data_IF_661877111947
#
_entry.id   IF_661877111947
#
_cell.length_a   1.000
_cell.length_b   1.000
_cell.length_c   1.000
_cell.angle_alpha   90.00
_cell.angle_beta   90.00
_cell.angle_gamma   90.00
#
_symmetry.space_group_name_H-M   'P 1'
#
loop_
_entity.id
_entity.type
_entity.pdbx_description
1 polymer ?
#
# COMPACT_ATOMS: atom_id res chain seq x y z
N UNK A 1 34.75 -16.02 -18.77
CA UNK A 1 33.80 -14.83 -19.76
C UNK A 1 32.23 -15.23 -18.80
N UNK A 2 32.14 -16.51 -18.07
CA UNK A 2 30.48 -16.65 -17.73
C UNK A 2 30.71 -16.00 -15.99
N UNK A 3 31.92 -16.55 -15.46
CA UNK A 3 32.01 -16.16 -13.95
C UNK A 3 32.47 -14.72 -14.44
N UNK A 4 33.56 -14.33 -14.82
CA UNK A 4 34.08 -12.56 -14.97
C UNK A 4 32.46 -11.82 -15.18
N UNK A 5 31.52 -12.09 -16.15
CA UNK A 5 30.46 -11.61 -16.00
C UNK A 5 29.59 -11.20 -14.95
N UNK A 6 29.37 -12.89 -14.34
CA UNK A 6 28.93 -12.44 -12.80
C UNK A 6 29.23 -11.76 -12.40
N UNK A 7 30.67 -11.38 -11.90
CA UNK A 7 31.35 -11.26 -10.90
C UNK A 7 30.88 -9.38 -11.01
N UNK A 8 31.39 -8.98 -12.41
CA UNK A 8 30.90 -7.77 -13.12
C UNK A 8 29.83 -7.52 -12.22
N UNK A 9 28.40 -8.24 -12.97
CA UNK A 9 27.00 -8.18 -12.64
C UNK A 9 27.35 -7.87 -11.10
N UNK A 10 27.54 -8.20 -9.97
CA UNK A 10 27.51 -8.40 -8.56
C UNK A 10 28.01 -6.92 -8.04
N UNK A 11 29.24 -6.67 -8.71
CA UNK A 11 30.07 -4.86 -8.58
C UNK A 11 29.03 -4.02 -8.97
N UNK A 12 28.80 -4.18 -10.41
CA UNK A 12 27.73 -2.89 -10.49
C UNK A 12 26.50 -2.87 -10.10
N UNK A 13 25.71 -4.00 -9.94
CA UNK A 13 24.75 -4.25 -8.71
C UNK A 13 25.14 -3.60 -7.31
N UNK A 14 26.25 -3.85 -6.28
CA UNK A 14 25.87 -3.70 -5.23
C UNK A 14 26.05 -2.11 -5.25
N UNK A 15 26.66 -1.34 -6.08
CA UNK A 15 26.86 0.15 -6.38
C UNK A 15 25.39 0.82 -6.48
N UNK A 16 24.52 0.31 -8.03
CA UNK A 16 23.58 0.81 -7.72
C UNK A 16 22.32 0.60 -6.64
N UNK A 17 22.44 -0.87 -6.34
CA UNK A 17 21.95 -1.00 -4.83
C UNK A 17 21.87 -0.26 -3.41
N UNK A 18 23.37 0.02 -3.18
CA UNK A 18 23.81 1.17 -2.67
C UNK A 18 23.15 2.67 -2.62
N UNK A 19 22.83 2.87 -3.85
CA UNK A 19 22.68 4.46 -4.53
C UNK A 19 21.27 4.59 -4.43
N UNK A 20 20.58 3.42 -4.57
CA UNK A 20 18.98 3.17 -4.84
C UNK A 20 18.63 3.46 -3.10
N UNK A 21 18.81 2.93 -2.01
CA UNK A 21 19.03 2.81 -0.31
C UNK A 21 19.48 4.51 -0.08
N UNK A 22 20.14 4.79 -0.91
CA UNK A 22 20.51 6.74 -0.45
C UNK A 22 19.56 7.68 -1.29
N UNK A 23 18.77 7.37 -2.09
CA UNK A 23 18.13 7.92 -3.22
C UNK A 23 18.46 8.38 -3.39
N UNK A 24 19.71 8.13 -3.94
CA UNK A 24 20.26 8.57 -5.63
C UNK A 24 20.17 7.77 -6.97
N UNK A 25 18.54 8.29 -6.87
CA UNK A 25 18.04 7.48 -8.11
C UNK A 25 18.65 7.36 -9.18
N UNK A 26 18.88 9.30 -9.58
CA UNK A 26 19.74 8.77 -10.97
C UNK A 26 20.84 8.14 -11.47
N UNK A 27 21.93 8.01 -10.50
CA UNK A 27 23.09 7.09 -10.24
C UNK A 27 22.76 5.52 -10.44
N UNK A 28 21.50 5.16 -9.44
CA UNK A 28 21.01 4.11 -9.01
C UNK A 28 21.04 3.43 -10.41
N UNK A 29 19.96 4.60 -11.66
CA UNK A 29 19.38 4.15 -12.89
C UNK A 29 20.50 3.46 -13.53
N UNK A 30 20.94 4.33 -13.42
CA UNK A 30 22.76 4.87 -14.46
C UNK A 30 23.26 2.83 -13.92
N UNK A 31 23.56 2.50 -12.81
CA UNK A 31 24.46 1.49 -12.43
C UNK A 31 23.60 0.35 -12.87
N UNK A 32 22.24 0.40 -12.61
CA UNK A 32 20.88 -0.63 -13.02
C UNK A 32 21.81 -0.83 -14.10
N UNK A 33 20.93 0.04 -15.31
CA UNK A 33 21.15 -0.15 -16.77
C UNK A 33 22.50 -0.68 -17.91
N UNK A 34 23.51 -0.18 -16.82
CA UNK A 34 25.16 -1.18 -16.94
C UNK A 34 24.41 -3.05 -16.71
N UNK A 35 24.05 -3.00 -15.50
CA UNK A 35 23.77 -4.59 -15.21
C UNK A 35 23.09 -5.05 -16.54
N UNK A 36 21.86 -4.37 -16.93
CA UNK A 36 20.93 -4.53 -17.69
C UNK A 36 21.52 -4.91 -19.22
N UNK A 37 22.54 -4.33 -19.51
CA UNK A 37 23.92 -4.26 -20.71
C UNK A 37 24.35 -5.46 -20.74
N UNK A 38 24.80 -5.93 -19.68
CA UNK A 38 25.69 -7.70 -19.61
C UNK A 38 24.34 -8.68 -19.56
N UNK A 39 23.64 -8.83 -18.56
CA UNK A 39 22.83 -9.20 -17.94
C UNK A 39 21.04 -8.78 -18.64
N UNK A 40 20.24 -8.70 -19.74
CA UNK A 40 19.15 -7.71 -19.69
C UNK A 40 17.94 -8.28 -19.46
N UNK A 41 18.47 -10.06 -18.66
CA UNK A 41 16.96 -10.50 -18.23
C UNK A 41 17.32 -10.53 -16.84
N UNK A 42 18.18 -9.81 -16.29
CA UNK A 42 18.12 -9.72 -14.92
C UNK A 42 17.08 -9.19 -13.75
N UNK A 43 16.85 -10.53 -13.19
CA UNK A 43 15.48 -10.25 -12.35
C UNK A 43 15.88 -9.01 -11.19
N UNK A 44 16.25 -9.32 -10.35
CA UNK A 44 16.85 -8.17 -9.36
C UNK A 44 16.66 -6.60 -9.61
N UNK A 45 17.35 -6.73 -10.76
CA UNK A 45 17.68 -5.44 -11.74
C UNK A 45 15.98 -5.09 -12.13
N UNK A 46 15.94 -5.61 -12.52
CA UNK A 46 14.54 -5.37 -13.52
C UNK A 46 13.41 -4.96 -12.66
N UNK A 47 13.26 -5.87 -11.55
CA UNK A 47 12.50 -6.08 -10.28
C UNK A 47 12.71 -3.97 -9.37
N UNK A 48 14.08 -3.92 -9.04
CA UNK A 48 14.52 -3.14 -8.55
C UNK A 48 14.54 -1.62 -9.00
N UNK A 49 14.89 -1.57 -10.51
CA UNK A 49 14.40 -0.45 -11.43
C UNK A 49 12.89 -0.09 -11.27
N UNK A 50 11.67 -1.11 -11.32
CA UNK A 50 10.21 -0.89 -10.90
C UNK A 50 9.94 -0.43 -9.81
N UNK A 51 10.90 -0.61 -8.75
CA UNK A 51 10.83 -0.39 -7.31
C UNK A 51 10.94 1.41 -6.69
N UNK A 52 12.40 1.80 -7.89
CA UNK A 52 12.89 2.57 -7.72
C UNK A 52 11.85 4.20 -8.61
N UNK A 53 11.66 3.26 -9.71
CA UNK A 53 10.83 4.30 -10.56
C UNK A 53 9.04 4.73 -9.78
N UNK A 54 8.88 3.39 -9.06
CA UNK A 54 7.98 3.85 -8.53
C UNK A 54 7.68 4.83 -6.97
N UNK A 55 9.03 4.62 -6.16
CA UNK A 55 9.65 5.79 -5.36
C UNK A 55 9.65 6.85 -5.81
N UNK A 56 9.99 6.82 -7.33
CA UNK A 56 10.29 8.19 -7.75
C UNK A 56 8.84 8.91 -9.07
N UNK A 57 7.69 8.66 -7.80
CA UNK A 57 6.48 8.68 -8.84
C UNK A 57 6.42 8.52 -10.24
N UNK A 58 7.66 8.22 -10.93
CA UNK A 58 7.14 7.49 -12.56
C UNK A 58 6.64 6.03 -12.20
N UNK A 59 4.96 6.30 -12.55
CA UNK A 59 4.33 5.05 -12.29
C UNK A 59 4.32 4.17 -13.56
N UNK A 60 4.61 5.21 -14.82
CA UNK A 60 4.48 4.52 -16.02
C UNK A 60 5.74 3.98 -16.58
N UNK A 61 6.77 4.44 -16.22
CA UNK A 61 8.07 3.14 -16.22
C UNK A 61 8.23 2.10 -15.06
N UNK A 62 7.67 2.33 -13.49
CA UNK A 62 7.68 1.23 -12.87
C UNK A 62 6.69 0.49 -13.39
N UNK A 63 5.35 0.40 -14.02
CA UNK A 63 4.80 -0.73 -15.01
C UNK A 63 5.64 -1.10 -15.56
N UNK A 64 6.09 -0.81 -17.00
CA UNK A 64 7.12 -1.53 -17.57
C UNK A 64 7.95 -2.52 -17.07
N UNK A 65 8.90 -1.83 -16.01
CA UNK A 65 10.06 -2.87 -15.27
C UNK A 65 9.21 -3.72 -14.21
N UNK A 66 8.23 -3.70 -14.27
CA UNK A 66 7.00 -4.82 -13.17
C UNK A 66 6.79 -5.73 -13.94
N UNK A 67 6.44 -5.26 -15.30
CA UNK A 67 5.73 -6.18 -16.27
C UNK A 67 6.62 -6.70 -16.88
N UNK A 68 8.14 -6.54 -16.89
CA UNK A 68 9.28 -7.10 -17.19
C UNK A 68 9.48 -8.36 -16.22
N UNK A 69 9.79 -7.94 -15.17
CA UNK A 69 9.96 -8.69 -14.27
C UNK A 69 8.70 -9.81 -14.06
N UNK A 70 7.55 -9.35 -14.14
CA UNK A 70 6.30 -10.80 -14.14
C UNK A 70 6.57 -11.78 -14.96
N UNK A 71 7.56 -11.13 -16.54
CA UNK A 71 7.75 -12.67 -17.73
C UNK A 71 8.58 -12.99 -17.41
N UNK A 72 9.52 -12.59 -16.07
CA UNK A 72 11.21 -13.24 -15.80
C UNK A 72 10.96 -14.61 -15.14
N UNK A 73 10.35 -14.17 -13.97
CA UNK A 73 9.63 -14.80 -12.65
C UNK A 73 8.16 -14.87 -12.98
N UNK A 74 7.36 -15.47 -13.66
CA UNK A 74 5.52 -15.55 -13.43
C UNK A 74 4.94 -16.00 -12.04
N UNK A 75 5.59 -16.43 -10.95
CA UNK A 75 5.60 -16.76 -9.95
C UNK A 75 5.59 -16.08 -8.60
N UNK A 76 6.23 -15.31 -9.16
CA UNK A 76 6.71 -14.18 -8.14
C UNK A 76 5.63 -13.48 -7.21
N UNK A 77 5.11 -13.75 -6.02
CA UNK A 77 3.90 -12.76 -5.56
C UNK A 77 4.16 -11.45 -5.25
N UNK A 78 5.87 -10.99 -5.11
CA UNK A 78 6.26 -9.31 -4.77
C UNK A 78 5.71 -8.85 -5.79
N UNK A 79 6.23 -9.47 -7.20
CA UNK A 79 6.09 -8.60 -8.58
C UNK A 79 4.65 -8.44 -9.05
N UNK A 80 3.75 -9.39 -8.57
CA UNK A 80 2.23 -9.08 -8.81
C UNK A 80 1.78 -8.10 -7.83
N UNK A 81 1.87 -8.56 -6.76
CA UNK A 81 1.81 -7.29 -5.79
C UNK A 81 1.83 -5.77 -6.14
N UNK A 82 3.05 -5.46 -6.47
CA UNK A 82 3.70 -4.61 -6.68
C UNK A 82 2.58 -3.61 -7.88
N UNK A 83 2.76 -4.34 -8.67
CA UNK A 83 2.47 -4.29 -10.01
C UNK A 83 1.07 -4.20 -10.19
N UNK A 84 -0.27 -4.77 -8.90
CA UNK A 84 -1.09 -3.99 -8.46
C UNK A 84 -1.46 -2.90 -7.66
N UNK A 85 -0.34 -2.63 -7.10
CA UNK A 85 -0.13 -1.44 -6.49
C UNK A 85 0.24 -0.05 -7.99
N UNK A 86 1.16 -0.28 -8.52
CA UNK A 86 1.02 0.56 -9.86
C UNK A 86 -0.09 1.02 -10.43
N UNK A 87 -0.61 0.05 -10.91
CA UNK A 87 -2.29 -0.20 -12.00
C UNK A 87 -2.86 0.50 -10.94
N UNK A 88 -2.87 0.57 -9.58
CA UNK A 88 -4.07 1.11 -8.53
C UNK A 88 -3.64 2.26 -8.65
N UNK A 89 -2.71 3.13 -8.77
CA UNK A 89 -2.36 4.22 -8.66
C UNK A 89 -2.38 4.71 -10.09
N UNK A 90 -2.41 4.16 -11.31
CA UNK A 90 -2.38 4.65 -12.73
C UNK A 90 -4.07 4.63 -12.96
N UNK A 91 -4.41 3.71 -12.04
CA UNK A 91 -6.04 4.11 -11.96
C UNK A 91 -6.68 2.90 -12.89
N UNK A 92 -5.92 1.70 -13.76
CA UNK A 92 -6.80 0.67 -13.92
C UNK A 92 -6.54 -0.57 -13.21
N UNK A 93 -7.90 -0.53 -12.84
CA UNK A 93 -8.16 -0.86 -11.64
C UNK A 93 -8.31 -2.37 -12.34
N UNK A 94 -8.89 -2.57 -13.16
CA UNK A 94 -9.21 -4.37 -13.79
C UNK A 94 -7.82 -5.48 -13.67
N UNK A 95 -6.52 -3.97 -14.45
CA UNK A 95 -5.77 -4.90 -14.30
C UNK A 95 -5.18 -4.98 -12.57
N UNK A 96 -5.18 -4.12 -12.20
CA UNK A 96 -4.34 -3.78 -10.49
C UNK A 96 -5.41 -5.25 -9.66
N UNK A 97 -6.60 -5.68 -10.33
CA UNK A 97 -7.44 -6.79 -9.43
C UNK A 97 -6.62 -8.17 -9.87
N UNK A 98 -6.63 -8.31 -11.65
CA UNK A 98 -5.86 -9.41 -11.53
C UNK A 98 -4.60 -9.67 -11.13
N UNK A 99 -3.39 -8.56 -10.81
CA UNK A 99 -2.48 -9.02 -10.14
C UNK A 99 -2.24 -8.89 -9.03
N UNK A 100 -3.15 -8.29 -8.14
CA UNK A 100 -3.67 -8.78 -6.67
C UNK A 100 -4.20 -10.27 -6.67
N UNK A 101 -5.10 -10.82 -7.88
CA UNK A 101 -5.15 -12.07 -7.63
C UNK A 101 -4.23 -13.12 -7.63
N UNK A 102 -3.16 -13.08 -8.84
CA UNK A 102 -2.23 -13.85 -9.30
C UNK A 102 -1.06 -13.47 -7.92
N UNK A 103 -0.96 -12.55 -7.01
CA UNK A 103 -0.30 -12.62 -6.06
C UNK A 103 -0.65 -13.23 -4.75
N UNK A 104 -2.03 -13.26 -4.91
CA UNK A 104 -2.58 -13.88 -3.67
C UNK A 104 -2.24 -15.79 -4.05
N UNK A 105 -2.76 -15.99 -5.45
CA UNK A 105 -2.38 -17.73 -6.01
C UNK A 105 -0.96 -18.07 -5.35
N UNK A 106 0.23 -17.35 -5.80
CA UNK A 106 1.50 -17.62 -4.81
C UNK A 106 2.00 -17.04 -3.70
N UNK A 107 1.14 -16.32 -2.75
CA UNK A 107 0.99 -16.26 -1.71
C UNK A 107 -0.08 -15.78 -1.07
N UNK A 108 -0.68 -17.11 -0.50
CA UNK A 108 -1.76 -16.58 -0.11
C UNK A 108 -2.01 -15.97 1.44
N UNK A 109 -1.47 -15.75 1.95
CA UNK A 109 -1.38 -15.33 3.51
C UNK A 109 -0.60 -13.94 3.18
N UNK A 110 -0.58 -12.93 2.46
CA UNK A 110 -0.28 -11.47 2.43
C UNK A 110 -1.29 -10.75 2.42
N UNK A 111 -1.53 -9.86 4.47
CA UNK A 111 -2.55 -9.03 4.50
C UNK A 111 -2.45 -8.15 3.48
N UNK A 112 -1.57 -7.15 3.24
CA UNK A 112 -2.08 -6.33 2.31
C UNK A 112 -2.10 -6.73 0.66
N UNK A 113 -2.00 -7.61 0.79
CA UNK A 113 -2.51 -7.94 -0.67
C UNK A 113 -4.19 -8.18 -0.40
N UNK A 114 -4.40 -8.93 0.20
CA UNK A 114 -6.46 -9.02 0.41
C UNK A 114 -6.83 -7.49 0.96
N UNK A 115 -5.89 -6.85 1.56
CA UNK A 115 -6.53 -5.24 1.58
C UNK A 115 -6.61 -4.52 0.43
N UNK A 116 -5.53 -4.44 -0.10
CA UNK A 116 -5.65 -3.40 -1.36
C UNK A 116 -6.61 -4.47 -1.96
N UNK A 117 -6.85 -5.34 -2.79
CA UNK A 117 -8.05 -5.96 -3.62
C UNK A 117 -8.98 -5.75 -3.10
N UNK A 118 -9.31 -5.36 -1.82
CA UNK A 118 -10.51 -5.24 -1.03
C UNK A 118 -10.95 -3.79 -1.74
N UNK A 119 -9.56 -2.60 -1.48
CA UNK A 119 -9.61 -1.47 -1.35
C UNK A 119 -10.02 -0.94 -3.06
N UNK A 120 -9.52 -1.77 -3.93
CA UNK A 120 -10.14 -1.60 -5.51
C UNK A 120 -11.32 -1.65 -5.78
N UNK A 121 -11.50 -2.92 -5.06
CA UNK A 121 -13.30 -3.51 -5.66
C UNK A 121 -13.96 -2.38 -4.66
N UNK A 122 -13.85 -1.86 -3.24
CA UNK A 122 -14.25 -0.90 -2.94
C UNK A 122 -14.62 0.62 -4.10
N UNK A 123 -13.46 0.46 -4.07
CA UNK A 123 -13.49 1.72 -5.42
C UNK A 123 -14.49 1.80 -6.45
N UNK A 124 -14.87 0.49 -6.77
CA UNK A 124 -15.67 0.14 -8.04
C UNK A 124 -17.48 -0.32 -7.48
N UNK A 125 -17.12 0.20 -6.54
CA UNK A 125 -18.40 -0.03 -5.27
C UNK A 125 -18.88 -1.27 -5.29
N UNK A 126 -18.36 -1.95 -5.27
CA UNK A 126 -18.38 -3.81 -4.82
C UNK A 126 -18.03 -3.85 -3.66
N UNK A 127 -18.67 -3.23 -2.71
CA UNK A 127 -18.35 -3.14 -1.50
C UNK A 127 -18.91 -4.40 -0.47
N UNK A 128 -19.73 -5.15 -1.08
CA UNK A 128 -19.93 -6.77 -0.73
C UNK A 128 -18.64 -7.37 -0.51
N UNK A 129 -18.20 -7.28 -1.68
CA UNK A 129 -16.96 -8.21 -2.09
C UNK A 129 -16.10 -7.80 -1.49
N UNK A 130 -15.43 -6.41 -1.39
CA UNK A 130 -14.65 -5.81 -0.65
C UNK A 130 -14.25 -5.99 0.90
N UNK A 131 -15.94 -6.35 1.49
CA UNK A 131 -16.05 -6.41 2.61
C UNK A 131 -15.20 -8.22 3.04
N UNK A 132 -15.50 -8.87 2.25
CA UNK A 132 -14.87 -10.55 2.45
C UNK A 132 -13.46 -10.50 2.54
N UNK A 133 -12.68 -9.31 1.51
CA UNK A 133 -11.21 -9.57 1.14
C UNK A 133 -10.54 -8.97 2.35
N UNK A 134 -11.19 -7.64 2.92
CA UNK A 134 -10.47 -6.91 4.08
C UNK A 134 -10.68 -7.98 5.35
N UNK A 135 -11.73 -9.01 5.63
CA UNK A 135 -12.23 -10.17 6.44
C UNK A 135 -10.79 -10.91 6.50
N UNK A 136 -10.54 -11.24 4.95
CA UNK A 136 -9.10 -12.40 4.83
C UNK A 136 -7.59 -11.44 5.20
N UNK A 137 -7.87 -9.94 4.62
CA UNK A 137 -6.77 -9.37 5.44
C UNK A 137 -6.65 -9.28 6.73
N UNK A 138 -7.81 -9.30 8.18
CA UNK A 138 -7.59 -9.37 9.33
C UNK A 138 -7.26 -10.39 9.73
N UNK A 139 -7.86 -11.48 9.33
CA UNK A 139 -7.38 -13.27 9.33
C UNK A 139 -6.06 -13.54 9.27
N UNK A 140 -5.52 -12.72 8.54
CA UNK A 140 -3.77 -12.73 8.20
C UNK A 140 -2.75 -12.50 9.32
N UNK A 141 -2.94 -11.19 9.37
CA UNK A 141 -2.67 -9.64 10.44
C UNK A 141 -4.16 -9.26 10.94
N UNK A 142 -4.36 -9.88 12.30
CA UNK A 142 -5.11 -9.15 13.16
C UNK A 142 -4.87 -7.56 13.82
N UNK A 143 -4.08 -7.15 13.42
CA UNK A 143 -3.53 -5.74 13.85
C UNK A 143 -3.65 -4.91 12.90
N UNK A 144 -4.16 -5.43 11.60
CA UNK A 144 -3.94 -4.75 9.88
C UNK A 144 -4.88 -3.59 10.13
N UNK A 145 -4.95 -2.48 10.80
CA UNK A 145 -5.65 -1.07 11.23
C UNK A 145 -6.07 -0.87 9.73
N UNK A 146 -5.56 -0.63 9.10
CA UNK A 146 -6.26 0.00 7.66
C UNK A 146 -6.73 -1.02 7.26
N UNK A 147 -7.39 -1.99 7.29
CA UNK A 147 -8.29 -3.11 6.71
C UNK A 147 -9.04 -3.03 7.84
N UNK A 148 -9.53 -2.83 9.08
CA UNK A 148 -10.04 -2.47 9.92
C UNK A 148 -11.22 -1.05 9.65
N UNK A 149 -10.39 0.06 8.85
CA UNK A 149 -10.67 1.17 8.84
C UNK A 149 -11.62 1.23 7.35
N UNK A 150 -10.91 0.20 6.36
CA UNK A 150 -12.10 0.22 5.20
C UNK A 150 -12.80 -0.93 5.39
N UNK A 151 -12.81 -2.04 6.05
CA UNK A 151 -14.17 -2.39 6.62
C UNK A 151 -15.95 -1.54 6.73
N UNK A 152 -15.04 -0.67 7.87
CA UNK A 152 -15.44 0.88 8.81
C UNK A 152 -16.53 1.22 7.31
N UNK A 153 -15.71 2.29 6.17
CA UNK A 153 -15.92 2.50 5.02
C UNK A 153 -16.72 1.68 3.87
N UNK A 154 -16.52 0.78 4.21
CA UNK A 154 -17.61 -0.30 3.49
C UNK A 154 -18.62 -0.60 3.88
N UNK A 155 -18.65 -0.87 5.15
CA UNK A 155 -20.14 -0.84 6.32
C UNK A 155 -21.05 0.26 5.93
N UNK A 156 -20.18 1.15 6.45
CA UNK A 156 -20.70 2.66 6.17
C UNK A 156 -21.65 3.04 4.41
N UNK A 157 -20.60 2.46 3.55
CA UNK A 157 -21.65 2.71 2.23
C UNK A 157 -23.02 2.03 1.64
N UNK A 158 -22.49 0.60 2.53
CA UNK A 158 -23.78 -0.27 2.88
C UNK A 158 -24.69 0.00 3.71
N UNK A 159 -24.59 1.51 4.57
CA UNK A 159 -25.87 1.97 5.44
C UNK A 159 -25.76 0.77 6.84
N UNK A 160 -24.99 -0.03 6.80
CA UNK A 160 -24.88 -0.50 8.27
C UNK A 160 -24.04 0.51 9.23
N UNK A 161 -24.23 1.43 9.45
CA UNK A 161 -23.36 2.00 10.74
C UNK A 161 -23.35 1.74 11.69
N UNK A 162 -23.50 0.24 12.27
CA UNK A 162 -23.40 -0.27 13.68
C UNK A 162 -21.88 -1.00 13.03
N UNK A 163 -21.92 -1.56 12.63
CA UNK A 163 -21.29 -2.45 11.80
C UNK A 163 -19.53 -1.53 11.84
N UNK A 164 -20.27 -0.29 10.71
CA UNK A 164 -18.98 0.44 10.65
C UNK A 164 -18.45 0.93 11.58
N UNK A 165 -19.01 1.59 12.98
CA UNK A 165 -19.05 1.83 14.42
C UNK A 165 -18.07 1.29 14.97
N UNK A 166 -18.34 -0.66 15.09
CA UNK A 166 -17.38 -1.14 15.49
C UNK A 166 -15.85 -1.37 15.09
N UNK A 167 -15.75 -1.17 13.65
CA UNK A 167 -15.20 -1.85 12.34
C UNK A 167 -13.82 -0.07 12.80
N UNK A 168 -14.45 0.80 12.64
CA UNK A 168 -13.76 2.04 13.05
C UNK A 168 -13.07 2.34 14.33
N UNK A 169 -13.76 1.94 16.01
CA UNK A 169 -13.31 1.82 16.87
C UNK A 169 -12.31 1.11 17.04
N UNK A 170 -11.91 -0.09 16.51
CA UNK A 170 -11.06 -0.98 16.05
C UNK A 170 -10.12 -0.47 15.30
N UNK A 171 -9.98 -0.01 14.58
CA UNK A 171 -9.00 0.42 13.64
C UNK A 171 -8.10 1.66 14.77
N UNK A 172 -9.25 2.68 15.59
CA UNK A 172 -8.63 3.71 16.52
C UNK A 172 -7.58 2.70 17.19
N UNK A 173 -8.47 2.01 17.93
CA UNK A 173 -7.48 1.04 19.35
C UNK A 173 -6.20 0.86 18.88
N UNK A 174 -6.28 0.59 17.48
CA UNK A 174 -5.00 0.02 16.86
C UNK A 174 -3.97 1.42 16.47
N UNK A 175 -4.32 1.94 16.09
CA UNK A 175 -3.31 3.78 15.82
C UNK A 175 -4.38 4.67 16.56
N UNK A 176 -4.78 5.40 17.54
CA UNK A 176 -5.22 6.29 17.96
C UNK A 176 -5.18 7.73 16.92
N UNK A 177 -3.84 7.85 16.30
CA UNK A 177 -3.54 8.61 16.34
C UNK A 177 -3.38 9.48 14.27
N UNK A 178 -3.73 7.86 13.74
CA UNK A 178 -4.05 8.60 12.85
C UNK A 178 -5.35 9.00 12.41
N UNK A 179 -4.76 9.91 11.59
CA UNK A 179 -6.08 11.21 10.87
C UNK A 179 -6.64 10.82 10.03
N UNK A 180 -6.70 9.60 8.79
CA UNK A 180 -7.97 9.08 8.20
C UNK A 180 -8.58 8.68 9.28
N UNK A 181 -8.45 7.71 10.11
CA UNK A 181 -9.00 7.03 11.12
C UNK A 181 -9.73 7.86 11.81
N UNK A 182 -9.55 8.96 12.90
CA UNK A 182 -10.42 9.76 13.40
C UNK A 182 -11.11 10.59 12.62
N UNK A 183 -11.17 11.45 11.46
CA UNK A 183 -11.81 11.91 10.25
C UNK A 183 -12.88 11.15 10.13
N UNK A 184 -12.76 9.64 9.53
CA UNK A 184 -13.63 8.67 8.66
C UNK A 184 -15.10 8.69 10.06
N UNK A 185 -14.24 8.41 11.73
CA UNK A 185 -14.90 8.15 12.45
C UNK A 185 -15.77 8.88 12.75
N UNK A 186 -15.30 10.20 13.01
CA UNK A 186 -15.69 11.75 12.87
C UNK A 186 -17.03 12.02 12.08
N UNK A 187 -16.94 11.31 10.49
CA UNK A 187 -18.15 11.54 9.89
C UNK A 187 -18.78 10.85 10.01
N UNK A 188 -18.72 9.34 10.67
CA UNK A 188 -19.71 8.46 11.02
C UNK A 188 -20.33 9.44 12.24
N UNK A 189 -19.68 9.12 13.17
CA UNK A 189 -20.70 10.36 14.18
C UNK A 189 -21.59 11.24 14.13
N UNK A 190 -21.04 11.83 13.22
CA UNK A 190 -21.86 13.29 12.45
C UNK A 190 -23.24 12.53 11.89
N UNK A 191 -22.98 11.57 11.32
CA UNK A 191 -23.94 10.76 10.45
C UNK A 191 -24.93 10.57 11.18
N UNK A 192 -24.60 10.36 12.59
CA UNK A 192 -25.14 9.39 13.61
C UNK A 192 -25.73 10.66 14.58
N UNK A 193 -26.01 11.85 14.34
CA UNK A 193 -26.25 12.59 15.41
C UNK A 193 -25.60 13.15 16.47
N UNK A 194 -24.49 12.20 16.39
CA UNK A 194 -23.47 12.18 17.36
C UNK A 194 -22.52 13.45 17.44
N UNK A 195 -23.16 15.01 17.25
CA UNK A 195 -22.60 15.69 17.05
C UNK A 195 -20.88 16.35 17.75
N UNK A 196 -21.02 16.08 19.25
CA UNK A 196 -19.95 16.74 19.88
C UNK A 196 -19.20 16.07 19.82
N UNK A 197 -18.99 14.58 19.25
CA UNK A 197 -17.98 13.86 19.67
C UNK A 197 -17.55 13.65 18.44
N UNK A 198 -18.43 13.54 17.43
CA UNK A 198 -18.13 13.61 15.55
C UNK A 198 -17.20 14.86 15.39
N UNK A 199 -17.34 15.97 15.54
CA UNK A 199 -16.46 17.32 16.02
C UNK A 199 -15.10 17.13 16.39
N UNK A 200 -14.90 16.45 17.55
CA UNK A 200 -13.45 16.02 18.08
C UNK A 200 -12.96 15.33 17.35
N UNK A 201 -13.89 14.43 16.78
CA UNK A 201 -12.75 13.22 16.11
C UNK A 201 -12.56 13.98 15.00
N UNK A 202 -13.14 14.87 14.13
CA UNK A 202 -12.69 15.55 13.03
C UNK A 202 -11.47 16.35 13.67
N UNK A 203 -11.70 16.99 14.74
CA UNK A 203 -10.10 17.77 14.65
C UNK A 203 -9.08 17.44 15.34
N UNK A 204 -9.16 15.62 15.58
CA UNK A 204 -7.83 14.84 15.65
C UNK A 204 -7.66 14.59 14.49
N UNK A 205 -8.51 14.21 13.24
CA UNK A 205 -7.96 13.62 12.12
C UNK A 205 -7.69 14.99 11.62
N UNK A 206 -8.05 16.17 11.78
CA UNK A 206 -7.39 17.50 11.05
C UNK A 206 -5.80 17.72 11.93
N UNK A 207 -5.58 17.29 12.56
CA UNK A 207 -4.24 17.98 12.89
C UNK A 207 -4.41 18.81 13.84
N UNK A 208 -4.99 19.40 14.18
CA UNK A 208 -5.11 20.24 15.06
C UNK A 208 -5.31 19.57 16.74
N UNK A 209 -4.22 19.32 17.55
CA UNK A 209 -4.19 18.78 18.42
C UNK A 209 -4.35 20.56 19.38
N UNK A 210 -5.20 19.76 20.86
CA UNK A 210 -5.90 20.22 21.67
C UNK A 210 -4.66 20.74 22.52
N UNK A 211 -3.92 21.78 22.88
CA UNK A 211 -3.52 22.55 23.70
C UNK A 211 -4.37 22.63 25.07
N UNK A 212 -4.79 21.57 25.34
CA UNK A 212 -5.85 21.53 26.76
C UNK A 212 -4.92 22.35 27.37
N UNK A 213 -5.70 23.55 28.51
CA UNK A 213 -5.28 24.65 28.94
C UNK A 213 -5.14 24.09 30.39
N UNK A 214 -4.00 23.40 30.67
CA UNK A 214 -3.65 22.74 31.85
C UNK A 214 -2.06 22.86 32.41
N UNK A 215 -1.84 23.31 31.52
CA UNK A 215 -0.28 24.02 31.52
C UNK A 215 0.21 25.56 31.63
N UNK A 216 -0.46 26.03 32.08
CA UNK A 216 -0.33 27.49 33.00
C UNK A 216 -0.64 27.15 34.16
N UNK A 217 0.51 26.66 34.90
CA UNK A 217 0.48 26.76 36.55
C UNK A 217 1.74 28.09 36.34
N UNK A 218 1.70 28.85 36.85
CA UNK A 218 2.47 29.94 37.37
C UNK A 218 3.66 29.46 38.04
N UNK A 219 4.98 30.39 37.47
CA UNK A 219 6.13 30.03 38.13
C UNK A 219 5.70 31.97 38.54
#
# INVERSE_FOLDING_TARGET
MQEENENKIKEIFSIAFKNHEDKNYTIAENYYKKVLEINSNHFETIYLLGSLFAQNNNFIKSKDYYERAAKIKPDDAKTFYNLGVINTELGYLTEAISCYEKSILFRINHANTYNNLGFVLSKLGQYKKAINFYKKAIKFDSKHANAYNNLGIAFKNLNNLNEAKNYYEKALSLDPNDRKFNSNYGELLLSLDCHEKGLEYIKKGSGFINFTRENFEII
#
